data_IF_695358391278
#
_entry.id   IF_695358391278
#
_cell.length_a   1.000
_cell.length_b   1.000
_cell.length_c   1.000
_cell.angle_alpha   90.00
_cell.angle_beta   90.00
_cell.angle_gamma   90.00
#
_symmetry.space_group_name_H-M   'P 1'
#
loop_
_entity.id
_entity.type
_entity.pdbx_description
1 polymer ?
#
# COMPACT_ATOMS: atom_id res chain seq x y z
N UNK A 1 1.26 15.40 -17.68
CA UNK A 1 1.44 14.71 -15.81
C UNK A 1 2.60 14.93 -15.31
N UNK A 2 2.40 15.16 -14.08
CA UNK A 2 3.20 15.08 -13.05
C UNK A 2 3.98 14.42 -12.34
N UNK A 3 5.17 14.58 -12.58
CA UNK A 3 5.91 12.92 -11.84
C UNK A 3 6.52 13.53 -10.52
N UNK A 4 5.94 12.76 -9.61
CA UNK A 4 6.53 12.89 -7.90
C UNK A 4 6.90 11.69 -7.24
N UNK A 5 7.84 11.70 -7.16
CA UNK A 5 9.22 10.81 -6.99
C UNK A 5 9.21 10.65 -5.31
N UNK A 6 8.43 9.36 -4.75
CA UNK A 6 9.28 9.30 -3.38
C UNK A 6 9.94 7.63 -3.27
N UNK A 7 10.91 7.63 -3.47
CA UNK A 7 12.00 6.81 -3.13
C UNK A 7 11.49 5.23 -4.63
N UNK A 8 12.04 4.32 -4.60
CA UNK A 8 12.35 3.51 -5.46
C UNK A 8 10.84 2.59 -6.07
N UNK A 9 9.52 2.70 -5.97
CA UNK A 9 8.60 2.26 -6.28
C UNK A 9 7.36 3.19 -6.83
N UNK A 10 6.97 2.63 -7.65
CA UNK A 10 5.73 3.59 -8.23
C UNK A 10 4.49 2.62 -8.88
N UNK A 11 3.35 3.07 -8.34
CA UNK A 11 2.18 2.40 -8.51
C UNK A 11 1.47 2.58 -9.46
N UNK A 12 1.16 1.76 -10.87
CA UNK A 12 0.08 2.53 -11.85
C UNK A 12 -1.02 1.09 -11.80
N UNK A 13 -2.53 2.06 -11.86
CA UNK A 13 -3.86 1.02 -11.81
C UNK A 13 -4.11 -0.45 -11.13
N UNK A 14 -2.96 -1.30 -11.97
CA UNK A 14 -3.07 -2.93 -11.29
C UNK A 14 -1.23 -3.05 -11.62
N UNK A 15 -0.49 -2.31 -11.23
CA UNK A 15 1.01 -2.65 -10.69
C UNK A 15 1.28 -2.34 -9.85
N UNK A 16 2.64 -3.01 -9.03
CA UNK A 16 3.53 -2.30 -8.21
C UNK A 16 4.86 -2.34 -8.98
N UNK A 17 5.73 -1.14 -8.86
CA UNK A 17 6.82 -1.37 -9.55
C UNK A 17 7.98 -1.32 -8.21
N UNK A 18 8.72 -2.58 -8.92
CA UNK A 18 10.06 -2.97 -7.34
C UNK A 18 11.35 -2.52 -8.62
N UNK A 19 11.97 -1.54 -8.26
CA UNK A 19 13.33 -1.34 -9.39
C UNK A 19 13.65 -1.80 -10.51
N UNK A 20 12.19 -0.97 -11.39
CA UNK A 20 12.43 -1.15 -12.64
C UNK A 20 11.36 -1.98 -13.53
N UNK A 21 11.21 -3.22 -12.50
CA UNK A 21 10.64 -4.35 -12.49
C UNK A 21 9.13 -4.00 -12.63
N UNK A 22 8.42 -4.53 -13.44
CA UNK A 22 6.66 -4.21 -13.33
C UNK A 22 6.25 -5.73 -13.03
N UNK A 23 5.77 -5.44 -11.67
CA UNK A 23 5.01 -6.52 -10.92
C UNK A 23 3.67 -6.51 -11.90
N UNK A 24 3.69 -7.19 -12.45
CA UNK A 24 2.10 -7.74 -13.49
C UNK A 24 1.47 -8.99 -12.61
N UNK A 25 -0.25 -7.90 -12.67
CA UNK A 25 -1.34 -8.61 -12.11
C UNK A 25 -1.55 -9.65 -13.96
N UNK A 26 -0.72 -10.43 -13.62
CA UNK A 26 -1.21 -11.13 -14.73
C UNK A 26 -2.39 -13.02 -14.48
N UNK A 27 -3.27 -12.88 -15.02
CA UNK A 27 -3.62 -14.10 -14.93
C UNK A 27 -4.18 -14.20 -13.27
N UNK A 28 -4.53 -13.64 -12.58
CA UNK A 28 -5.08 -13.64 -11.21
C UNK A 28 -3.77 -13.91 -10.22
N UNK A 29 -3.13 -14.01 -10.34
CA UNK A 29 -1.89 -14.50 -9.30
C UNK A 29 -0.25 -13.72 -9.82
N UNK A 30 -0.10 -13.21 -8.60
CA UNK A 30 1.13 -12.54 -8.23
C UNK A 30 2.45 -13.88 -8.61
N UNK A 31 3.13 -14.04 -9.62
CA UNK A 31 4.30 -15.09 -9.87
C UNK A 31 5.22 -14.18 -8.97
N UNK A 32 6.16 -14.71 -8.28
CA UNK A 32 7.27 -14.34 -6.97
C UNK A 32 6.75 -13.97 -6.14
N UNK A 33 5.92 -13.53 -5.43
CA UNK A 33 5.28 -12.77 -4.47
C UNK A 33 4.24 -13.95 -3.60
N UNK A 34 5.10 -14.63 -3.29
CA UNK A 34 4.32 -15.69 -2.21
C UNK A 34 3.48 -15.24 -1.23
N UNK A 35 4.03 -14.04 -0.81
CA UNK A 35 3.59 -13.38 0.71
C UNK A 35 2.91 -12.11 0.10
N UNK A 36 1.88 -11.99 -0.73
CA UNK A 36 0.99 -11.28 -1.01
C UNK A 36 -0.04 -11.39 -0.22
N UNK A 37 -0.49 -9.87 0.58
CA UNK A 37 -2.26 -10.35 0.63
C UNK A 37 -2.91 -9.58 0.12
N UNK A 38 -3.72 -9.50 -0.08
CA UNK A 38 -4.96 -8.67 -1.08
C UNK A 38 -6.17 -8.27 0.24
N UNK A 39 -6.23 -7.36 0.60
CA UNK A 39 -7.39 -6.71 1.61
C UNK A 39 -8.58 -5.83 0.53
N UNK A 40 -9.89 -5.56 1.30
CA UNK A 40 -10.58 -4.91 0.62
C UNK A 40 -11.53 -3.75 1.61
N UNK A 41 -11.33 -3.20 1.64
CA UNK A 41 -11.92 -1.89 1.76
C UNK A 41 -12.82 -1.09 1.21
N UNK A 42 -14.12 -0.14 1.67
CA UNK A 42 -14.35 0.92 1.44
C UNK A 42 -13.20 2.31 1.43
N UNK A 43 -13.25 3.26 1.01
CA UNK A 43 -12.11 4.32 1.30
C UNK A 43 -12.49 5.16 1.53
N UNK A 44 -13.44 5.71 0.66
CA UNK A 44 -14.70 7.02 0.96
C UNK A 44 -15.82 6.49 0.71
N UNK A 45 -17.44 7.56 0.94
CA UNK A 45 -18.63 6.91 0.72
C UNK A 45 -18.62 6.89 -0.82
N UNK A 46 -18.32 7.45 -1.87
CA UNK A 46 -18.30 7.25 -2.59
C UNK A 46 -17.38 6.43 -3.37
N UNK A 47 -16.61 5.53 -2.98
CA UNK A 47 -15.80 4.19 -3.72
C UNK A 47 -16.78 3.24 -3.31
N UNK A 48 -16.43 2.09 -4.62
CA UNK A 48 -17.02 0.74 -3.97
C UNK A 48 -15.92 0.29 -3.53
N UNK A 49 -16.21 -0.64 -3.03
CA UNK A 49 -14.87 -1.54 -2.15
C UNK A 49 -13.41 -1.70 -3.27
N UNK A 50 -12.29 -1.15 -2.33
CA UNK A 50 -11.57 -1.02 -3.15
C UNK A 50 -10.46 -1.98 -2.90
N UNK A 51 -9.85 -2.44 -3.78
CA UNK A 51 -8.34 -3.42 -3.05
C UNK A 51 -6.88 -3.09 -2.40
N UNK A 52 -6.86 -3.53 -1.40
CA UNK A 52 -5.26 -2.90 -0.65
C UNK A 52 -4.53 -3.99 -1.13
N UNK A 53 -3.60 -3.98 -1.53
CA UNK A 53 -2.47 -5.10 -1.25
C UNK A 53 -1.01 -4.62 -0.17
N UNK A 54 -0.83 -5.89 -0.14
CA UNK A 54 0.03 -5.77 1.09
C UNK A 54 1.42 -7.17 0.87
N UNK A 55 2.28 -6.25 0.39
CA UNK A 55 3.73 -7.18 0.33
C UNK A 55 4.45 -7.45 1.52
N UNK A 56 4.69 -8.22 2.02
CA UNK A 56 5.84 -8.71 2.86
C UNK A 56 7.32 -9.40 2.53
N UNK A 57 8.52 -8.89 2.52
CA UNK A 57 9.45 -9.31 2.50
C UNK A 57 10.45 -9.74 3.31
N UNK A 58 10.17 -10.73 4.01
CA UNK A 58 11.24 -11.29 4.75
C UNK A 58 12.83 -11.69 4.77
N UNK A 59 12.93 -11.06 3.59
CA UNK A 59 14.39 -11.77 3.32
C UNK A 59 15.12 -9.97 3.90
N UNK A 60 14.67 -8.98 3.28
CA UNK A 60 14.94 -7.64 3.50
C UNK A 60 14.71 -7.01 4.23
N UNK A 61 13.94 -7.65 5.01
CA UNK A 61 12.79 -7.38 6.46
C UNK A 61 11.55 -5.51 5.84
N UNK A 62 10.99 -5.75 5.24
CA UNK A 62 10.16 -4.67 5.13
C UNK A 62 8.94 -5.14 4.61
N UNK A 63 7.85 -4.30 4.73
CA UNK A 63 6.30 -4.32 4.15
C UNK A 63 6.20 -3.36 3.10
N UNK A 64 5.60 -3.84 1.98
CA UNK A 64 5.07 -2.57 1.46
C UNK A 64 3.73 -2.54 1.12
N UNK A 65 2.47 -1.98 1.36
CA UNK A 65 1.11 -1.34 1.22
C UNK A 65 1.01 -0.46 0.04
N UNK A 66 -0.05 -0.75 -0.87
CA UNK A 66 -0.77 0.07 -1.95
C UNK A 66 -2.38 0.35 -2.19
N UNK A 67 -2.34 1.17 -2.53
CA UNK A 67 -3.52 1.28 -2.49
C UNK A 67 -3.85 1.91 -4.21
N UNK A 68 -4.14 1.51 -5.54
CA UNK A 68 -4.03 1.84 -6.52
C UNK A 68 -5.57 3.05 -6.81
N UNK A 69 -6.22 2.53 -5.82
CA UNK A 69 -7.66 3.90 -6.69
C UNK A 69 -7.09 5.26 -6.09
N UNK A 70 -6.08 5.10 -4.69
CA UNK A 70 -5.66 6.25 -4.69
C UNK A 70 -4.29 7.14 -5.37
N UNK A 71 -3.78 6.27 -5.90
CA UNK A 71 -2.47 6.10 -6.51
C UNK A 71 -1.24 6.21 -5.80
N UNK A 72 -1.68 5.56 -4.98
CA UNK A 72 -0.65 5.57 -3.57
C UNK A 72 -0.04 4.69 -3.07
N UNK A 73 1.48 4.08 -2.48
CA UNK A 73 2.13 3.03 -1.59
C UNK A 73 3.23 3.80 -0.39
N UNK A 74 3.02 2.69 0.03
CA UNK A 74 3.93 2.95 1.32
C UNK A 74 4.98 1.78 1.18
N UNK A 75 6.19 1.97 2.23
CA UNK A 75 7.29 0.80 2.18
C UNK A 75 7.97 1.27 4.13
N UNK A 76 7.57 0.35 4.55
CA UNK A 76 7.68 0.27 5.79
C UNK A 76 9.14 -0.87 6.81
N UNK A 77 9.64 -0.78 7.22
CA UNK A 77 10.52 -1.65 7.82
C UNK A 77 9.75 -2.27 9.08
N UNK A 78 10.17 -3.44 9.68
CA UNK A 78 9.86 -3.74 11.11
C UNK A 78 10.02 -2.86 12.08
N UNK A 79 11.03 -1.96 12.06
CA UNK A 79 11.34 -0.97 13.31
C UNK A 79 10.40 0.13 13.21
N UNK A 80 9.79 0.14 11.80
CA UNK A 80 8.78 1.56 11.70
C UNK A 80 7.92 1.21 12.24
N UNK A 81 7.24 -0.09 12.65
CA UNK A 81 5.92 -0.54 12.72
C UNK A 81 5.62 -0.54 14.24
N UNK A 82 6.43 0.28 14.40
CA UNK A 82 5.79 0.99 16.26
C UNK A 82 5.10 2.05 16.39
N UNK A 83 5.33 2.81 14.87
CA UNK A 83 4.44 4.12 15.26
C UNK A 83 4.05 4.43 13.58
N UNK A 84 3.48 3.25 12.62
CA UNK A 84 3.23 3.07 11.80
C UNK A 84 1.63 3.85 11.23
N UNK A 85 0.91 3.82 12.01
CA UNK A 85 -0.42 4.39 12.25
C UNK A 85 0.21 6.10 11.62
N UNK A 86 0.81 6.37 12.45
CA UNK A 86 1.08 8.34 12.45
C UNK A 86 1.94 8.29 11.50
N UNK A 87 2.72 7.37 10.87
CA UNK A 87 3.08 7.61 9.31
C UNK A 87 2.25 7.59 8.43
N UNK A 88 0.92 6.36 8.46
CA UNK A 88 0.08 6.14 7.25
C UNK A 88 -0.64 7.57 7.55
N UNK A 89 -0.58 8.08 8.50
CA UNK A 89 -2.04 9.37 8.57
C UNK A 89 -1.14 10.30 7.68
N UNK A 90 -0.12 10.57 8.14
CA UNK A 90 0.77 11.63 7.84
C UNK A 90 1.16 11.16 6.09
N UNK A 91 1.15 10.29 5.18
CA UNK A 91 1.20 9.78 4.25
C UNK A 91 -0.09 10.14 3.23
N UNK A 92 -1.00 9.65 3.89
CA UNK A 92 -2.50 9.37 3.63
C UNK A 92 -3.23 10.60 3.47
N UNK A 93 -3.18 11.88 4.28
CA UNK A 93 -3.71 12.81 4.11
C UNK A 93 -3.24 14.05 2.62
N UNK A 94 -2.36 13.13 2.20
CA UNK A 94 -1.75 13.85 0.78
C UNK A 94 -2.25 13.23 -0.57
N UNK A 95 -3.52 12.13 -0.26
CA UNK A 95 -4.53 11.62 -1.42
C UNK A 95 -6.14 11.31 -0.89
N UNK A 96 -6.06 11.67 0.29
CA UNK A 96 -7.39 11.43 0.64
C UNK A 96 -7.80 12.47 2.31
N UNK A 97 -8.97 13.00 2.04
CA UNK A 97 -9.44 13.62 2.83
C UNK A 97 -9.69 13.66 4.30
N UNK A 98 -8.80 14.07 5.16
CA UNK A 98 -8.29 14.24 6.52
C UNK A 98 -9.80 12.89 7.49
N UNK A 99 -11.21 13.17 6.68
CA UNK A 99 -12.47 12.83 7.78
C UNK A 99 -11.95 11.07 7.61
N UNK A 100 -11.65 10.13 6.41
CA UNK A 100 -11.25 9.20 6.25
C UNK A 100 -9.62 8.62 6.41
N UNK A 101 -8.80 9.54 6.71
CA UNK A 101 -7.59 9.10 6.91
C UNK A 101 -7.28 8.63 7.78
N UNK A 102 -7.70 8.94 9.70
CA UNK A 102 -7.59 8.19 10.42
C UNK A 102 -7.98 6.53 10.61
N UNK A 103 -8.92 6.39 9.86
CA UNK A 103 -10.09 5.30 9.80
C UNK A 103 -9.31 4.44 8.94
N UNK A 104 -8.70 4.56 7.77
CA UNK A 104 -8.18 3.92 6.99
C UNK A 104 -6.61 4.08 7.46
N UNK A 105 -5.83 4.51 8.10
CA UNK A 105 -4.69 4.41 8.90
C UNK A 105 -4.25 3.59 9.57
N UNK A 106 -5.22 3.69 10.71
CA UNK A 106 -5.42 2.34 11.46
C UNK A 106 -6.09 1.13 10.89
N UNK A 107 -6.61 0.91 9.85
CA UNK A 107 -7.06 -0.52 9.24
C UNK A 107 -5.83 -0.81 8.91
N UNK A 108 -4.90 -0.16 8.22
CA UNK A 108 -3.77 -0.29 7.58
C UNK A 108 -2.67 -1.44 8.41
N UNK A 109 -2.61 -0.29 9.75
CA UNK A 109 -1.72 -0.69 10.81
C UNK A 109 -1.73 -1.89 11.45
N UNK A 110 -2.89 -2.24 11.36
CA UNK A 110 -3.86 -3.71 11.83
C UNK A 110 -2.93 -4.37 10.79
N UNK A 111 -3.65 -4.33 9.29
CA UNK A 111 -3.25 -5.33 8.56
C UNK A 111 -1.96 -5.63 8.16
N UNK A 112 -0.98 -4.93 8.16
CA UNK A 112 0.77 -4.25 8.00
C UNK A 112 0.93 -5.18 9.34
N UNK A 113 0.52 -5.63 10.92
CA UNK A 113 1.13 -6.03 11.81
C UNK A 113 0.67 -7.79 11.57
N UNK A 114 -0.81 -7.86 11.01
CA UNK A 114 -1.14 -9.12 10.95
C UNK A 114 -0.46 -10.06 9.48
N UNK A 115 0.49 -9.40 8.97
CA UNK A 115 1.62 -10.12 7.99
C UNK A 115 2.14 -11.56 8.50
#
# INVERSE_FOLDING_TARGET
MGRKTVGKWSVYEKNVLNNGKILCYHDKKWKGMSNMKIRKTIINEQSSQQNVYIYENKKEQYIVVAIPYLEWSMQVTYDDLANIESRLHHSLRRVLDEQYVRSLAVKLAQWMREM
#
